data_IF_322391356530
#
_entry.id   IF_322391356530
#
_cell.length_a   1.000
_cell.length_b   1.000
_cell.length_c   1.000
_cell.angle_alpha   90.00
_cell.angle_beta   90.00
_cell.angle_gamma   90.00
#
_symmetry.space_group_name_H-M   'P 1'
#
loop_
_entity.id
_entity.type
_entity.pdbx_description
1 polymer ?
#
# COMPACT_ATOMS: atom_id res chain seq x y z
N UNK A 1 50.12 32.11 19.75
CA UNK A 1 48.95 31.01 19.63
C UNK A 1 47.74 30.88 19.24
N UNK A 2 47.72 30.86 18.30
CA UNK A 2 46.44 31.04 17.97
C UNK A 2 45.72 30.33 16.90
N UNK A 3 45.22 28.80 17.06
CA UNK A 3 44.52 27.93 16.04
C UNK A 3 43.34 27.54 16.67
N UNK A 4 41.85 27.87 15.67
CA UNK A 4 41.08 26.79 16.61
C UNK A 4 39.99 27.97 17.14
N UNK A 5 38.85 27.69 15.44
CA UNK A 5 37.34 28.25 15.79
C UNK A 5 37.19 28.24 14.23
N UNK A 6 36.94 26.81 13.66
CA UNK A 6 36.44 27.31 12.31
C UNK A 6 36.14 25.23 11.28
N UNK A 7 36.64 24.42 12.44
CA UNK A 7 36.55 23.08 11.48
C UNK A 7 35.03 22.37 11.82
N UNK A 8 34.29 22.64 12.47
CA UNK A 8 33.45 21.83 13.33
C UNK A 8 31.83 21.87 12.45
N UNK A 9 31.90 22.74 12.02
CA UNK A 9 30.57 23.27 11.20
C UNK A 9 30.43 22.25 9.78
N UNK A 10 31.47 21.88 9.42
CA UNK A 10 31.47 21.09 8.28
C UNK A 10 31.29 19.80 7.73
N UNK A 11 31.49 19.19 8.84
CA UNK A 11 31.40 17.91 9.46
C UNK A 11 29.81 17.18 9.28
N UNK A 12 28.69 18.38 9.89
CA UNK A 12 27.60 18.21 9.69
C UNK A 12 26.70 17.80 8.75
N UNK A 13 26.77 19.10 7.60
CA UNK A 13 26.17 19.06 6.62
C UNK A 13 26.46 18.01 5.77
N UNK A 14 28.15 17.37 5.71
CA UNK A 14 28.07 15.74 4.58
C UNK A 14 27.82 14.85 5.06
N UNK A 15 27.54 14.38 6.61
CA UNK A 15 26.91 13.42 6.86
C UNK A 15 24.73 12.95 6.46
N UNK A 16 24.47 14.44 6.05
CA UNK A 16 23.00 13.84 5.03
C UNK A 16 23.63 14.28 3.86
N UNK A 17 24.57 13.95 3.02
CA UNK A 17 25.00 13.54 1.83
C UNK A 17 25.59 11.99 1.25
N UNK A 18 26.22 11.56 2.42
CA UNK A 18 26.60 10.21 2.66
C UNK A 18 25.78 9.30 2.82
N UNK A 19 24.47 9.65 2.96
CA UNK A 19 23.46 8.42 3.04
C UNK A 19 23.58 8.28 1.58
N UNK A 20 24.44 7.46 0.71
CA UNK A 20 23.28 7.22 -0.39
C UNK A 20 22.27 6.52 -0.11
N UNK A 21 21.18 6.23 -1.28
CA UNK A 21 19.56 5.81 -0.60
C UNK A 21 20.22 3.99 -0.55
N UNK A 22 20.68 3.35 0.56
CA UNK A 22 20.52 1.98 0.25
C UNK A 22 19.27 1.39 -0.26
N UNK A 23 19.74 1.49 -1.89
CA UNK A 23 18.47 0.90 -2.53
C UNK A 23 18.08 -0.78 -2.04
N UNK A 24 16.91 -0.84 -1.15
CA UNK A 24 17.13 -1.75 -0.27
C UNK A 24 16.17 -2.57 -1.76
N UNK A 25 17.04 -3.06 -2.12
CA UNK A 25 16.11 -4.16 -2.71
C UNK A 25 15.14 -4.69 -2.14
N UNK A 26 14.36 -4.15 -1.94
CA UNK A 26 12.35 -5.13 -1.57
C UNK A 26 12.52 -6.10 -2.11
N UNK A 27 12.59 -7.24 -1.43
CA UNK A 27 12.62 -8.38 -2.16
C UNK A 27 10.70 -8.77 -1.91
N UNK A 28 10.38 -8.61 -3.08
CA UNK A 28 8.57 -8.84 -2.95
C UNK A 28 7.99 -10.03 -2.89
N UNK A 29 7.45 -10.60 -1.86
CA UNK A 29 7.58 -11.93 -1.58
C UNK A 29 5.93 -12.29 -3.07
N UNK A 30 5.81 -13.71 -3.32
CA UNK A 30 4.64 -13.67 -4.42
C UNK A 30 2.79 -13.37 -3.87
N UNK A 31 2.91 -13.51 -2.19
CA UNK A 31 1.95 -12.84 -1.98
C UNK A 31 1.75 -11.71 -1.89
N UNK A 32 2.60 -10.84 -1.99
CA UNK A 32 2.97 -9.34 -1.72
C UNK A 32 2.56 -8.68 -3.36
N UNK A 33 3.62 -9.04 -4.38
CA UNK A 33 3.04 -8.89 -5.24
C UNK A 33 1.78 -8.72 -5.74
N UNK A 34 1.14 -10.43 -5.83
CA UNK A 34 -0.46 -10.78 -5.90
C UNK A 34 -0.96 -9.18 -5.17
N UNK A 35 -1.01 -8.76 -4.30
CA UNK A 35 -2.07 -7.46 -3.61
C UNK A 35 -1.32 -6.35 -4.40
N UNK A 36 0.21 -5.74 -4.69
CA UNK A 36 0.59 -4.73 -5.33
C UNK A 36 0.24 -5.16 -6.37
N UNK A 37 -0.32 -5.88 -7.24
CA UNK A 37 -0.84 -6.01 -8.79
C UNK A 37 -2.83 -5.89 -8.23
N UNK A 38 -2.95 -6.11 -7.29
CA UNK A 38 -4.20 -5.24 -7.15
C UNK A 38 -4.39 -4.06 -6.97
N UNK A 39 -3.81 -3.38 -6.07
CA UNK A 39 -3.70 -1.86 -5.91
C UNK A 39 -3.18 -1.55 -7.05
N UNK A 40 -2.57 -1.27 -7.80
CA UNK A 40 -2.84 -1.26 -9.44
C UNK A 40 -3.46 -1.71 -10.11
N UNK A 41 -4.82 -2.40 -10.40
CA UNK A 41 -5.97 -2.59 -10.95
C UNK A 41 -6.93 -1.47 -10.72
N UNK A 42 -6.83 -1.49 -9.02
CA UNK A 42 -7.97 -0.52 -8.19
C UNK A 42 -7.65 1.25 -8.86
N UNK A 43 -6.71 1.02 -9.27
CA UNK A 43 -6.12 2.96 -9.33
C UNK A 43 -6.16 2.58 -11.03
N UNK A 44 -6.11 1.81 -11.75
CA UNK A 44 -6.14 1.78 -13.32
C UNK A 44 -7.64 2.08 -13.69
N UNK A 45 -8.28 1.04 -13.02
CA UNK A 45 -10.13 0.90 -12.98
C UNK A 45 -10.61 2.40 -12.74
N UNK A 46 -10.09 2.77 -11.35
CA UNK A 46 -10.75 4.24 -10.61
C UNK A 46 -9.75 5.46 -11.70
N UNK A 47 -9.54 5.16 -12.42
CA UNK A 47 -8.70 6.30 -13.67
C UNK A 47 -7.55 7.34 -12.36
N UNK A 48 -6.95 6.67 -11.58
CA UNK A 48 -6.67 7.29 -10.49
C UNK A 48 -4.94 7.44 -10.55
N UNK A 49 -4.82 8.48 -11.14
CA UNK A 49 -3.34 8.66 -11.60
C UNK A 49 -2.12 9.03 -10.60
N UNK A 50 -2.48 9.93 -9.41
CA UNK A 50 -2.21 10.42 -8.57
C UNK A 50 -2.60 9.89 -7.20
N UNK A 51 -1.01 9.76 -6.31
CA UNK A 51 -1.14 9.02 -5.06
C UNK A 51 -1.92 8.98 -3.78
N UNK A 52 -2.71 10.51 -4.44
CA UNK A 52 -3.41 11.12 -3.31
C UNK A 52 -4.58 10.94 -3.18
N UNK A 53 -4.85 10.64 -4.45
CA UNK A 53 -6.52 10.34 -4.78
C UNK A 53 -6.70 8.71 -4.36
N UNK A 54 -5.52 8.12 -4.13
CA UNK A 54 -5.44 6.03 -3.86
C UNK A 54 -6.01 5.86 -2.46
N UNK A 55 -5.65 6.54 -1.32
CA UNK A 55 -6.14 6.59 -0.20
C UNK A 55 -7.78 6.44 -0.17
N UNK A 56 -8.63 7.25 -0.89
CA UNK A 56 -9.88 6.69 -0.89
C UNK A 56 -10.68 6.06 -1.82
N UNK A 57 -9.93 5.51 -2.68
CA UNK A 57 -10.53 3.61 -3.33
C UNK A 57 -10.45 3.27 -2.35
N UNK A 58 -11.70 2.83 -2.35
CA UNK A 58 -11.75 1.44 -1.19
C UNK A 58 -11.16 0.22 -0.86
N UNK A 59 -10.57 -0.17 -2.31
CA UNK A 59 -9.97 -1.35 -3.12
C UNK A 59 -8.31 -1.02 -2.63
N UNK A 60 -7.98 0.17 -2.98
CA UNK A 60 -6.70 0.38 -2.72
C UNK A 60 -6.36 0.15 -1.17
N UNK A 61 -7.33 0.73 -0.08
CA UNK A 61 -7.14 0.90 1.10
C UNK A 61 -6.96 -0.92 1.57
N UNK A 62 -8.07 -1.41 1.08
CA UNK A 62 -8.11 -2.77 1.53
C UNK A 62 -6.61 -3.57 1.15
N UNK A 63 -6.27 -3.33 0.22
CA UNK A 63 -4.75 -4.43 0.06
C UNK A 63 -3.66 -3.68 0.50
N UNK A 64 -3.86 -2.65 0.51
CA UNK A 64 -2.51 -1.58 1.61
C UNK A 64 -2.62 -1.96 3.13
N UNK A 65 -3.88 -2.75 3.46
CA UNK A 65 -4.12 -3.18 4.26
C UNK A 65 -3.28 -4.08 4.30
N UNK A 66 -3.38 -4.93 3.71
CA UNK A 66 -3.02 -6.42 3.90
C UNK A 66 -1.85 -6.84 3.51
N UNK A 67 -1.03 -5.37 2.83
CA UNK A 67 0.26 -5.36 2.60
C UNK A 67 1.24 -4.93 3.93
N UNK A 68 0.25 -3.86 4.84
CA UNK A 68 1.05 -3.41 6.27
C UNK A 68 0.27 -4.61 7.16
N UNK A 69 -0.84 -5.47 7.12
CA UNK A 69 -0.59 -6.52 8.08
C UNK A 69 0.15 -7.45 7.97
N UNK A 70 0.99 -7.45 7.13
CA UNK A 70 2.13 -8.71 7.30
C UNK A 70 3.42 -8.43 8.26
N UNK A 71 3.08 -7.30 8.60
CA UNK A 71 4.25 -6.70 9.66
C UNK A 71 5.68 -6.71 9.65
N UNK A 72 5.74 -6.66 8.02
CA UNK A 72 6.74 -6.15 7.51
C UNK A 72 7.15 -4.61 7.60
N UNK A 73 8.15 -4.18 8.09
CA UNK A 73 8.21 -2.72 7.77
C UNK A 73 9.16 -2.28 7.17
N UNK A 74 8.01 -1.96 5.86
CA UNK A 74 8.75 -2.22 4.66
C UNK A 74 7.39 -0.40 4.20
N UNK A 75 8.01 0.03 3.61
CA UNK A 75 7.51 1.28 3.12
C UNK A 75 6.60 0.73 1.66
N UNK A 76 5.80 0.42 1.78
CA UNK A 76 5.06 -0.04 0.75
C UNK A 76 4.60 1.13 -0.20
N UNK A 77 4.31 1.80 0.35
CA UNK A 77 3.85 3.68 -0.58
C UNK A 77 5.05 3.35 -1.54
N UNK A 78 6.40 3.42 -1.26
CA UNK A 78 7.29 3.81 -2.10
C UNK A 78 7.56 2.01 -2.93
N UNK A 79 7.16 1.20 -2.18
CA UNK A 79 7.44 0.20 -3.20
C UNK A 79 6.08 -0.31 -4.61
N UNK A 80 5.22 0.52 -4.10
CA UNK A 80 4.14 0.24 -5.22
C UNK A 80 4.31 1.31 -6.26
N UNK A 81 4.72 2.45 -5.81
CA UNK A 81 5.39 3.54 -6.66
C UNK A 81 6.49 2.97 -8.09
N UNK A 82 7.41 2.84 -7.28
CA UNK A 82 8.58 2.09 -8.12
C UNK A 82 8.17 0.97 -9.12
N UNK A 83 6.96 -0.24 -8.60
CA UNK A 83 6.63 -1.02 -8.98
C UNK A 83 5.40 -0.59 -10.58
N UNK A 84 4.40 0.34 -9.86
CA UNK A 84 3.91 0.58 -10.89
C UNK A 84 4.80 1.45 -12.23
N UNK A 85 5.35 2.58 -11.75
CA UNK A 85 6.13 2.87 -12.65
C UNK A 85 7.32 2.15 -13.59
N UNK A 86 7.68 1.02 -12.89
CA UNK A 86 8.10 0.23 -14.17
C UNK A 86 7.27 -0.48 -15.08
N UNK A 87 6.32 -0.33 -14.99
CA UNK A 87 4.79 -0.99 -15.90
C UNK A 87 4.34 0.09 -17.32
N UNK A 88 4.70 -0.62 -18.33
CA UNK A 88 3.68 0.23 -19.39
C UNK A 88 2.82 0.23 -19.61
N UNK A 89 2.12 0.99 -20.19
CA UNK A 89 0.84 1.63 -20.15
C UNK A 89 -0.19 0.06 -20.62
N UNK A 90 0.32 -0.18 -21.56
CA UNK A 90 0.28 -2.03 -22.34
C UNK A 90 0.21 -2.92 -21.10
N UNK A 91 1.17 -3.04 -20.17
CA UNK A 91 1.09 -4.05 -19.15
C UNK A 91 0.28 -3.85 -17.85
N UNK A 92 -0.22 -2.30 -17.85
CA UNK A 92 -1.30 -1.99 -16.97
C UNK A 92 -2.70 -2.31 -16.86
N UNK A 93 -2.90 -1.71 -18.37
CA UNK A 93 -4.20 -2.59 -18.88
C UNK A 93 -4.45 -4.13 -18.91
N UNK A 94 -3.71 -4.96 -19.57
CA UNK A 94 -3.28 -6.40 -19.31
C UNK A 94 -3.31 -6.40 -17.99
N UNK A 95 -2.97 -6.12 -16.93
CA UNK A 95 -2.99 -6.53 -15.44
C UNK A 95 -4.81 -6.13 -14.81
N UNK A 96 -5.24 -5.23 -15.43
CA UNK A 96 -6.68 -5.41 -15.09
C UNK A 96 -7.19 -6.12 -15.79
N UNK A 97 -7.21 -6.76 -16.88
CA UNK A 97 -7.48 -7.95 -17.64
C UNK A 97 -7.39 -8.97 -16.98
N UNK A 98 -6.43 -9.41 -16.71
CA UNK A 98 -5.97 -10.45 -15.94
C UNK A 98 -6.32 -10.99 -14.68
N UNK A 99 -6.48 -10.06 -13.64
CA UNK A 99 -6.62 -9.23 -12.28
C UNK A 99 -7.67 -9.05 -12.12
N UNK A 100 -8.38 -8.34 -12.53
CA UNK A 100 -10.02 -7.47 -12.49
C UNK A 100 -10.97 -8.62 -11.70
N UNK A 101 -11.30 -9.39 -12.23
CA UNK A 101 -11.86 -10.50 -11.63
C UNK A 101 -11.44 -10.83 -9.90
N UNK A 102 -10.28 -11.04 -10.24
CA UNK A 102 -9.81 -12.41 -8.52
C UNK A 102 -9.48 -10.62 -7.84
N UNK A 103 -9.32 -9.60 -8.31
CA UNK A 103 -9.37 -8.72 -7.09
C UNK A 103 -10.49 -7.82 -6.68
N UNK A 104 -11.57 -7.87 -7.28
CA UNK A 104 -12.83 -7.56 -7.52
C UNK A 104 -13.63 -8.03 -6.13
N UNK A 105 -13.62 -9.55 -6.67
CA UNK A 105 -13.97 -10.39 -5.63
C UNK A 105 -13.45 -10.69 -4.15
N UNK A 106 -12.48 -10.59 -4.22
CA UNK A 106 -11.39 -11.03 -2.84
C UNK A 106 -11.95 -9.27 -2.06
N UNK A 107 -12.10 -7.94 -2.38
CA UNK A 107 -12.72 -6.95 -1.53
C UNK A 107 -14.95 -7.29 -1.73
N UNK A 108 -14.85 -7.65 -2.32
CA UNK A 108 -16.47 -7.66 -1.85
C UNK A 108 -16.70 -9.09 -1.40
N UNK A 109 -15.88 -9.98 -0.83
CA UNK A 109 -15.72 -11.40 0.12
C UNK A 109 -15.65 -10.71 1.60
N UNK A 110 -14.58 -9.39 1.16
CA UNK A 110 -14.15 -9.57 2.66
C UNK A 110 -15.05 -8.16 3.23
N UNK A 111 -16.13 -7.47 2.19
CA UNK A 111 -17.49 -6.68 2.81
C UNK A 111 -18.54 -7.62 2.91
N UNK A 112 -18.63 -8.54 2.35
CA UNK A 112 -20.06 -9.26 2.83
C UNK A 112 -19.68 -10.07 4.32
N UNK A 113 -18.35 -10.49 4.79
CA UNK A 113 -18.19 -11.14 5.98
C UNK A 113 -18.17 -9.76 7.05
N UNK A 114 -17.57 -8.46 6.99
CA UNK A 114 -17.83 -7.73 7.76
C UNK A 114 -19.71 -7.38 8.26
N UNK A 115 -20.32 -7.30 6.68
CA UNK A 115 -22.08 -7.31 6.80
C UNK A 115 -22.13 -8.33 7.65
N UNK A 116 -21.53 -9.49 6.94
CA UNK A 116 -22.30 -10.61 8.23
C UNK A 116 -22.15 -10.27 9.58
N UNK A 117 -20.72 -10.01 10.30
CA UNK A 117 -20.75 -9.59 11.49
C UNK A 117 -21.33 -8.31 12.09
N UNK A 118 -21.54 -7.79 11.45
CA UNK A 118 -22.21 -6.19 11.74
C UNK A 118 -24.30 -6.81 11.82
N UNK A 119 -24.38 -7.36 11.21
CA UNK A 119 -25.77 -8.12 11.05
C UNK A 119 -26.13 -9.14 12.28
N UNK A 120 -24.84 -9.69 12.82
CA UNK A 120 -25.02 -11.15 13.64
C UNK A 120 -24.97 -10.22 15.14
N UNK A 121 -24.02 -9.33 15.23
CA UNK A 121 -23.99 -8.33 16.30
C UNK A 121 -25.27 -7.24 17.04
N UNK A 122 -26.02 -6.95 15.40
CA UNK A 122 -27.25 -6.32 15.42
C UNK A 122 -28.41 -7.58 16.10
N UNK A 123 -28.51 -8.57 15.50
CA UNK A 123 -29.55 -9.50 15.61
C UNK A 123 -28.87 -10.16 17.46
N UNK A 124 -28.01 -10.45 17.82
CA UNK A 124 -27.58 -10.69 19.03
C UNK A 124 -28.01 -9.20 20.15
N UNK A 125 -27.75 -7.76 19.83
CA UNK A 125 -28.27 -6.90 20.00
C UNK A 125 -29.74 -6.86 20.49
N UNK A 126 -30.49 -6.97 19.71
CA UNK A 126 -32.26 -6.97 19.54
C UNK A 126 -32.37 -8.11 20.43
N UNK A 127 -31.90 -9.26 20.37
CA UNK A 127 -32.58 -10.48 21.15
C UNK A 127 -32.25 -9.95 22.63
N UNK A 128 -31.58 -9.79 23.27
CA UNK A 128 -31.30 -8.94 24.51
C UNK A 128 -32.05 -7.37 25.03
N UNK A 129 -32.58 -7.13 23.82
CA UNK A 129 -33.31 -6.26 23.98
C UNK A 129 -34.95 -6.24 24.51
N UNK A 130 -35.48 -7.44 24.62
CA UNK A 130 -36.98 -7.98 24.68
C UNK A 130 -36.91 -8.07 25.79
N UNK A 131 -36.07 -7.76 27.05
CA UNK A 131 -36.18 -7.96 28.53
C UNK A 131 -36.18 -6.26 28.57
#
# INVERSE_FOLDING_TARGET
MIVGLGGLLALALLASLASEPKTQTVRVEGADLADMQCVVVAMETAGVDEAQNVATVSNVTFYMGKLAGRGNVTRWDRVLVAYRSGLSDAERVKMVEDHGVRCSLEVLMASMGFAQLALSDAAAAVEKSED
#
